data_IF_956628631795
#
_entry.id   IF_956628631795
#
_cell.length_a   1.000
_cell.length_b   1.000
_cell.length_c   1.000
_cell.angle_alpha   90.00
_cell.angle_beta   90.00
_cell.angle_gamma   90.00
#
_symmetry.space_group_name_H-M   'P 1'
#
loop_
_entity.id
_entity.type
_entity.pdbx_description
1 polymer ?
#
# COMPACT_ATOMS: atom_id res chain seq x y z
N UNK A 1 5.47 3.61 -3.42
CA UNK A 1 4.37 3.89 -3.10
C UNK A 1 3.27 2.55 -3.18
N UNK A 2 3.71 1.76 -3.84
CA UNK A 2 3.19 0.32 -3.39
C UNK A 2 3.44 -0.11 -1.62
N UNK A 3 4.73 -0.24 -1.63
CA UNK A 3 4.93 -0.47 -0.25
C UNK A 3 4.13 0.78 0.98
N UNK A 4 3.58 1.51 0.61
CA UNK A 4 3.78 2.30 1.25
C UNK A 4 1.88 2.70 1.65
N UNK A 5 1.11 1.97 0.48
CA UNK A 5 -0.21 1.80 1.09
C UNK A 5 -0.43 0.88 1.87
N UNK A 6 -1.97 0.51 2.31
CA UNK A 6 -2.34 0.14 2.97
C UNK A 6 -3.72 -0.53 3.08
N UNK A 7 -4.15 0.06 1.84
CA UNK A 7 -5.97 0.29 1.64
C UNK A 7 -6.05 -1.07 1.25
N UNK A 8 -5.43 -2.11 0.92
CA UNK A 8 -5.70 -3.39 0.66
C UNK A 8 -6.24 -4.56 1.80
N UNK A 9 -5.75 -3.47 2.90
CA UNK A 9 -5.96 -4.79 3.89
C UNK A 9 -7.47 -4.70 4.42
N UNK A 10 -8.63 -5.30 4.87
CA UNK A 10 -9.91 -5.52 5.17
C UNK A 10 -10.07 -4.01 5.62
N UNK A 11 -11.13 -3.74 5.82
CA UNK A 11 -11.26 -2.38 6.61
C UNK A 11 -10.49 -1.05 7.23
N UNK A 12 -9.47 -0.99 5.90
CA UNK A 12 -8.38 -0.26 6.53
C UNK A 12 -9.09 0.84 4.82
N UNK A 13 -9.15 1.98 5.55
CA UNK A 13 -9.27 3.38 4.63
C UNK A 13 -8.50 4.23 4.38
N UNK A 14 -8.66 5.74 4.13
CA UNK A 14 -7.70 6.60 3.68
C UNK A 14 -6.95 7.32 5.07
N UNK A 15 -8.35 7.12 5.82
CA UNK A 15 -7.99 7.81 6.64
C UNK A 15 -7.07 7.14 7.85
N UNK A 16 -7.25 6.00 8.00
CA UNK A 16 -6.37 5.14 9.19
C UNK A 16 -4.89 4.98 8.64
N UNK A 17 -4.96 5.20 6.89
CA UNK A 17 -3.45 5.04 6.54
C UNK A 17 -3.06 6.02 6.85
N UNK A 18 -3.89 7.10 6.74
CA UNK A 18 -2.90 8.32 6.59
C UNK A 18 -2.43 8.60 8.46
N UNK A 19 -3.54 8.12 9.22
CA UNK A 19 -3.17 7.94 11.00
C UNK A 19 -1.71 7.34 11.23
N UNK A 20 -1.65 6.28 10.37
CA UNK A 20 -0.31 4.98 10.43
C UNK A 20 0.59 5.94 9.76
N UNK A 21 0.59 6.37 8.72
CA UNK A 21 1.89 7.59 8.40
C UNK A 21 2.39 8.89 9.02
N UNK A 22 1.11 9.20 9.99
CA UNK A 22 1.65 10.60 10.76
C UNK A 22 1.93 9.98 12.26
N UNK A 23 1.70 8.11 12.60
CA UNK A 23 2.32 7.96 13.66
C UNK A 23 3.74 7.06 13.27
N UNK A 24 4.42 7.34 12.19
CA UNK A 24 5.61 6.82 11.57
C UNK A 24 5.19 5.85 10.93
N UNK A 25 4.47 5.15 10.83
CA UNK A 25 4.05 3.97 9.98
C UNK A 25 3.62 4.12 8.77
N UNK A 26 4.37 4.95 7.99
CA UNK A 26 5.02 5.01 6.89
C UNK A 26 4.80 4.09 5.59
N UNK A 27 5.61 2.84 6.14
CA UNK A 27 5.77 1.69 4.98
C UNK A 27 5.76 0.25 5.57
N UNK A 28 5.14 -0.41 4.88
CA UNK A 28 5.14 -2.05 5.22
C UNK A 28 6.24 -2.71 6.26
N UNK A 29 7.51 -2.02 6.02
CA UNK A 29 8.62 -2.24 6.90
C UNK A 29 8.74 -1.58 8.33
N UNK A 30 7.95 -0.49 8.16
CA UNK A 30 7.58 0.04 9.49
C UNK A 30 6.46 -0.67 10.32
N UNK A 31 5.25 -0.85 9.76
CA UNK A 31 4.09 -1.81 10.26
C UNK A 31 4.60 -2.92 10.59
N UNK A 32 5.77 -3.96 9.84
CA UNK A 32 6.01 -5.37 10.70
C UNK A 32 7.49 -4.98 11.85
N UNK A 33 7.74 -3.67 11.70
CA UNK A 33 8.69 -3.62 12.87
C UNK A 33 7.78 -3.22 13.97
N UNK A 34 6.77 -2.68 14.06
CA UNK A 34 5.95 -2.55 15.21
C UNK A 34 5.22 -3.46 15.10
N UNK A 35 4.73 -3.59 17.19
CA UNK A 35 4.21 -5.31 17.77
C UNK A 35 2.71 -4.22 17.30
N UNK A 36 3.11 -3.08 17.66
CA UNK A 36 1.55 -2.13 17.75
C UNK A 36 0.97 -1.20 16.61
N UNK A 37 -0.33 -1.19 16.40
CA UNK A 37 -0.73 -0.08 15.28
C UNK A 37 -2.01 0.75 15.43
N UNK A 38 -1.70 1.17 15.64
CA UNK A 38 -3.68 2.34 15.69
C UNK A 38 -4.35 1.87 15.39
N UNK A 39 -5.46 2.01 16.06
CA UNK A 39 -6.70 1.89 15.37
C UNK A 39 -7.04 0.07 14.88
N UNK A 40 -6.58 -0.82 15.91
CA UNK A 40 -6.33 -1.81 15.63
C UNK A 40 -6.11 -2.98 16.54
N UNK A 41 -6.95 -4.14 16.63
CA UNK A 41 -6.20 -5.20 17.74
C UNK A 41 -5.08 -5.44 17.82
N UNK A 42 -3.95 -6.47 18.61
CA UNK A 42 -3.07 -7.34 18.58
C UNK A 42 -3.26 -8.24 17.72
N UNK A 43 -4.47 -8.80 17.21
CA UNK A 43 -5.18 -10.06 16.43
C UNK A 43 -4.96 -9.86 15.30
N UNK A 44 -5.92 -8.47 14.75
CA UNK A 44 -5.68 -7.69 13.47
C UNK A 44 -4.29 -7.30 12.80
N UNK A 45 -3.66 -6.79 13.82
CA UNK A 45 -2.41 -6.52 13.57
C UNK A 45 -1.26 -7.89 13.18
N UNK A 46 -1.34 -9.12 13.49
CA UNK A 46 -0.97 -10.04 13.67
C UNK A 46 -1.40 -10.23 11.88
N UNK A 47 -3.09 -10.43 11.51
CA UNK A 47 -3.30 -11.10 10.50
C UNK A 47 -2.89 -10.09 9.45
N UNK A 48 -3.15 -8.76 9.61
CA UNK A 48 -2.25 -7.93 8.74
C UNK A 48 -0.72 -7.93 8.26
N UNK A 49 0.44 -8.34 9.13
CA UNK A 49 1.21 -8.99 8.91
C UNK A 49 2.06 -9.84 8.16
N UNK A 50 0.82 -11.13 8.40
CA UNK A 50 0.75 -12.02 7.55
C UNK A 50 -0.14 -11.40 6.02
N UNK A 51 -0.83 -10.53 5.92
CA UNK A 51 -1.05 -9.94 4.57
C UNK A 51 -0.09 -9.84 3.85
N UNK A 52 0.70 -8.51 4.48
CA UNK A 52 1.73 -7.96 4.32
C UNK A 52 3.17 -8.56 3.66
N UNK A 53 3.45 -9.84 4.46
CA UNK A 53 4.51 -10.31 4.17
C UNK A 53 3.98 -11.25 2.47
N UNK A 54 2.41 -11.54 2.77
CA UNK A 54 1.95 -11.99 0.99
C UNK A 54 2.28 -10.85 -0.18
N UNK A 55 1.55 -9.81 0.74
CA UNK A 55 1.61 -8.52 -0.47
C UNK A 55 3.52 -8.52 -0.93
N UNK A 56 4.80 -8.42 -0.09
CA UNK A 56 5.65 -8.22 -0.50
C UNK A 56 6.37 -9.58 -0.88
N UNK A 57 5.76 -10.90 -0.80
CA UNK A 57 6.33 -11.96 -1.95
C UNK A 57 5.99 -11.17 -3.48
N UNK A 58 4.41 -11.23 -3.92
CA UNK A 58 3.83 -10.73 -4.90
C UNK A 58 4.56 -9.53 -5.38
N UNK A 59 5.17 -8.61 -4.32
CA UNK A 59 6.05 -7.53 -4.70
C UNK A 59 7.28 -7.97 -5.68
N UNK A 60 8.00 -8.68 -4.67
CA UNK A 60 8.84 -8.88 -5.32
C UNK A 60 9.27 -10.11 -6.41
N UNK A 61 8.07 -10.87 -6.46
CA UNK A 61 7.85 -11.82 -7.89
C UNK A 61 7.49 -10.45 -9.18
N UNK A 62 7.67 -9.42 -8.78
CA UNK A 62 6.75 -8.24 -9.80
C UNK A 62 5.12 -8.72 -10.24
N UNK A 63 4.40 -9.52 -9.30
CA UNK A 63 3.30 -9.89 -9.98
C UNK A 63 1.99 -8.44 -9.43
N UNK A 64 1.99 -7.98 -10.21
CA UNK A 64 1.09 -6.62 -10.52
C UNK A 64 -0.36 -7.00 -10.65
N UNK A 65 -0.93 -8.32 -11.29
CA UNK A 65 -1.96 -9.05 -11.02
C UNK A 65 -3.10 -9.22 -9.90
N UNK A 66 -1.84 -9.23 -8.99
CA UNK A 66 -2.34 -9.37 -7.46
C UNK A 66 -2.79 -8.01 -6.93
N UNK A 67 -2.24 -7.23 -7.18
CA UNK A 67 -2.58 -5.91 -6.52
C UNK A 67 -3.37 -4.76 -7.30
N UNK A 68 -3.98 -5.64 -8.65
CA UNK A 68 -5.24 -5.16 -9.39
C UNK A 68 -6.47 -5.91 -8.92
N UNK A 69 -6.64 -7.09 -8.60
CA UNK A 69 -7.41 -7.61 -7.84
C UNK A 69 -7.46 -7.23 -6.49
N UNK A 70 -6.87 -6.99 -6.00
CA UNK A 70 -6.99 -6.58 -4.15
C UNK A 70 -7.59 -5.19 -3.90
N UNK A 71 -6.96 -4.17 -4.83
CA UNK A 71 -7.04 -3.24 -4.48
C UNK A 71 -8.17 -2.32 -5.31
N UNK A 72 -8.90 -2.06 -4.74
CA UNK A 72 -9.88 -1.02 -5.84
C UNK A 72 -9.58 -0.35 -7.06
N UNK A 73 -10.46 -0.27 -8.08
CA UNK A 73 -10.43 0.69 -9.53
C UNK A 73 -9.90 1.94 -9.18
N UNK A 74 -10.24 2.48 -7.83
CA UNK A 74 -10.18 4.16 -7.89
C UNK A 74 -8.79 4.01 -7.16
N UNK A 75 -8.01 2.98 -6.76
CA UNK A 75 -7.33 3.34 -5.84
C UNK A 75 -5.94 2.83 -7.00
N UNK A 76 -6.08 2.58 -7.89
CA UNK A 76 -5.09 1.57 -9.02
C UNK A 76 -4.30 2.67 -9.09
N UNK A 77 -4.51 4.02 -9.68
CA UNK A 77 -3.65 5.11 -9.93
C UNK A 77 -2.23 5.08 -8.97
N UNK A 78 -2.34 4.12 -7.52
CA UNK A 78 -1.23 4.31 -6.81
C UNK A 78 -0.35 3.12 -7.38
N UNK A 79 -0.49 2.19 -8.12
CA UNK A 79 0.18 1.29 -8.87
C UNK A 79 0.98 1.70 -9.80
N UNK A 80 0.42 2.51 -10.06
CA UNK A 80 1.18 3.65 -11.52
C UNK A 80 3.13 3.91 -11.69
N UNK A 81 3.23 4.50 -10.59
CA UNK A 81 4.67 4.61 -10.10
C UNK A 81 5.50 3.47 -10.15
N UNK A 82 5.11 2.42 -9.87
CA UNK A 82 5.71 1.10 -9.91
C UNK A 82 5.70 0.26 -10.89
N UNK A 83 4.73 0.58 -12.32
CA UNK A 83 5.12 0.14 -13.19
C UNK A 83 5.84 1.06 -14.25
N UNK A 84 6.36 2.17 -13.75
CA UNK A 84 7.33 2.92 -14.41
C UNK A 84 7.88 2.19 -15.62
N UNK A 85 8.31 1.06 -15.68
CA UNK A 85 8.84 0.59 -16.97
C UNK A 85 8.05 0.77 -18.44
N UNK A 86 6.92 0.96 -18.48
CA UNK A 86 6.35 0.49 -19.36
C UNK A 86 5.07 1.94 -19.59
N UNK A 87 5.30 3.08 -18.64
CA UNK A 87 3.64 3.85 -18.93
C UNK A 87 5.13 4.88 -19.41
N UNK A 88 4.64 5.85 -20.57
CA UNK A 88 4.96 7.13 -21.28
C UNK A 88 4.71 7.66 -20.15
N UNK A 89 5.14 9.22 -20.24
CA UNK A 89 4.67 10.91 -19.29
C UNK A 89 4.25 11.00 -20.04
N UNK A 90 2.93 11.76 -20.25
CA UNK A 90 2.45 12.93 -21.07
C UNK A 90 2.73 13.78 -20.20
N UNK A 91 3.86 14.44 -19.90
CA UNK A 91 3.97 15.89 -19.61
C UNK A 91 2.52 17.05 -19.69
N UNK A 92 1.75 17.49 -18.90
CA UNK A 92 0.84 18.40 -19.34
C UNK A 92 1.62 19.56 -18.18
N UNK A 93 2.10 20.20 -18.54
CA UNK A 93 2.82 21.65 -18.04
C UNK A 93 1.74 22.51 -18.81
N UNK A 94 0.75 23.31 -17.65
CA UNK A 94 -0.22 24.14 -18.10
C UNK A 94 0.50 25.25 -17.39
N UNK A 95 1.52 25.74 -18.36
CA UNK A 95 1.58 27.08 -17.87
C UNK A 95 0.50 27.88 -18.48
N UNK A 96 -0.07 28.99 -17.63
CA UNK A 96 -0.93 29.79 -18.29
C UNK A 96 -0.06 31.10 -18.65
#
# INVERSE_FOLDING_TARGET
>A
MLQSTFLFLPGIGESTERLWWEDGIATWDAFLEKTIAPRISSLRKAQYDEDILEARKHWKAQNSRYFTHILKARDHWRLYPNFRSQAAFLDIETNG
#
